data_IF_753276815493
#
_entry.id   IF_753276815493
#
_cell.length_a   1.000
_cell.length_b   1.000
_cell.length_c   1.000
_cell.angle_alpha   90.00
_cell.angle_beta   90.00
_cell.angle_gamma   90.00
#
_symmetry.space_group_name_H-M   'P 1'
#
loop_
_entity.id
_entity.type
_entity.pdbx_description
1 polymer ?
#
# COMPACT_ATOMS: atom_id res chain seq x y z
N UNK A 1 45.54 9.58 20.55
CA UNK A 1 44.24 10.09 19.18
C UNK A 1 43.78 9.02 18.65
N UNK A 2 43.83 7.47 18.76
CA UNK A 2 42.78 6.83 18.63
C UNK A 2 41.83 6.48 19.34
N UNK A 3 41.80 6.49 20.58
CA UNK A 3 40.60 6.58 21.37
C UNK A 3 39.59 8.24 20.99
N UNK A 4 40.03 9.26 20.49
CA UNK A 4 38.79 9.99 20.43
C UNK A 4 38.07 10.12 19.23
N UNK A 5 39.07 9.51 17.87
CA UNK A 5 38.65 9.03 16.95
C UNK A 5 37.41 8.01 17.07
N UNK A 6 37.53 6.68 17.85
CA UNK A 6 36.59 5.67 18.02
C UNK A 6 35.74 6.10 18.58
N UNK A 7 35.97 6.90 20.04
CA UNK A 7 34.43 7.16 20.80
C UNK A 7 34.05 8.35 19.67
N UNK A 8 34.35 9.35 18.77
CA UNK A 8 33.41 10.19 17.63
C UNK A 8 32.68 9.05 16.98
N UNK A 9 33.41 8.11 16.51
CA UNK A 9 32.72 6.98 15.38
C UNK A 9 31.39 6.17 15.78
N UNK A 10 31.82 6.23 17.51
CA UNK A 10 30.79 5.31 17.97
C UNK A 10 29.50 5.80 18.23
N UNK A 11 30.05 7.39 18.60
CA UNK A 11 28.82 8.73 18.90
C UNK A 11 27.93 8.65 17.49
N UNK A 12 28.63 8.93 15.98
CA UNK A 12 28.22 9.31 15.22
C UNK A 12 27.14 8.27 14.76
N UNK A 13 27.71 6.79 14.58
CA UNK A 13 27.14 5.67 14.80
C UNK A 13 25.31 5.29 15.52
N UNK A 14 25.90 5.89 16.89
CA UNK A 14 24.71 5.60 17.86
C UNK A 14 23.51 7.05 17.27
N UNK A 15 24.18 8.04 17.31
CA UNK A 15 23.18 9.30 15.82
C UNK A 15 22.55 8.78 15.67
N UNK A 16 23.36 8.49 14.13
CA UNK A 16 22.61 7.92 12.60
C UNK A 16 21.73 6.49 13.32
N UNK A 17 22.30 5.78 14.24
CA UNK A 17 20.74 5.05 14.36
C UNK A 17 19.53 5.33 15.05
N UNK A 18 19.97 6.22 16.02
CA UNK A 18 18.67 6.64 16.34
C UNK A 18 18.09 7.23 15.85
N UNK A 19 18.71 8.35 14.99
CA UNK A 19 17.64 9.17 13.83
C UNK A 19 16.77 8.22 12.91
N UNK A 20 17.76 7.19 12.35
CA UNK A 20 16.99 6.76 11.47
C UNK A 20 15.68 5.74 12.52
N UNK A 21 16.00 5.21 13.54
CA UNK A 21 15.04 4.64 14.38
C UNK A 21 14.04 5.86 14.33
N UNK A 22 14.06 6.67 15.14
CA UNK A 22 12.86 8.33 14.87
C UNK A 22 12.39 8.00 13.66
N UNK A 23 13.19 7.80 12.68
CA UNK A 23 12.31 8.14 11.16
C UNK A 23 11.36 6.42 10.71
N UNK A 24 12.01 5.73 10.85
CA UNK A 24 10.73 4.79 10.73
C UNK A 24 9.39 4.40 11.68
N UNK A 25 9.91 4.55 13.03
CA UNK A 25 8.36 5.06 13.94
C UNK A 25 8.07 6.14 13.28
N UNK A 26 8.04 6.98 12.83
CA UNK A 26 6.91 8.15 12.19
C UNK A 26 6.32 7.83 11.02
N UNK A 27 7.33 7.24 10.62
CA UNK A 27 6.86 6.44 9.11
C UNK A 27 5.66 5.70 9.00
N UNK A 28 5.98 4.48 10.42
CA UNK A 28 5.02 3.79 10.57
C UNK A 28 3.57 4.53 11.02
N UNK A 29 3.37 5.32 12.12
CA UNK A 29 2.59 6.22 12.63
C UNK A 29 2.13 7.03 11.60
N UNK A 30 2.60 7.54 10.87
CA UNK A 30 1.90 8.44 9.21
C UNK A 30 1.24 7.40 8.50
N UNK A 31 2.10 6.30 8.59
CA UNK A 31 1.53 5.48 7.50
C UNK A 31 -0.27 4.94 8.51
N UNK A 32 -0.10 4.30 9.14
CA UNK A 32 -1.06 3.83 10.00
C UNK A 32 -2.44 4.95 10.15
N UNK A 33 -1.98 6.06 10.39
CA UNK A 33 -3.39 6.68 10.51
C UNK A 33 -3.39 7.15 8.90
N UNK A 34 -2.65 7.57 7.96
CA UNK A 34 -3.60 7.80 6.90
C UNK A 34 -4.02 6.92 6.44
N UNK A 35 -3.68 4.87 6.50
CA UNK A 35 -4.67 3.68 5.96
C UNK A 35 -5.87 3.79 6.89
N UNK A 36 -6.20 4.39 8.00
CA UNK A 36 -7.73 4.58 9.22
C UNK A 36 -8.13 5.61 8.32
N UNK A 37 -7.65 6.69 7.64
CA UNK A 37 -8.46 7.96 7.17
C UNK A 37 -9.17 7.13 5.40
N UNK A 38 -8.47 6.62 5.22
CA UNK A 38 -8.36 5.69 3.89
C UNK A 38 -9.68 4.70 3.90
N UNK A 39 -9.10 3.63 5.12
CA UNK A 39 -10.48 3.57 5.17
C UNK A 39 -11.81 3.46 5.92
N UNK A 40 -12.03 4.75 6.48
CA UNK A 40 -12.90 5.79 6.78
C UNK A 40 -13.72 6.79 5.86
N UNK A 41 -12.69 7.18 4.75
CA UNK A 41 -13.27 7.68 3.32
C UNK A 41 -14.10 6.46 2.82
N UNK A 42 -13.61 5.47 2.19
CA UNK A 42 -13.73 3.95 1.56
C UNK A 42 -15.02 3.36 2.42
N UNK A 43 -15.82 3.84 3.90
CA UNK A 43 -16.78 3.42 4.43
C UNK A 43 -17.83 4.20 4.14
N UNK A 44 -17.55 5.95 3.53
CA UNK A 44 -18.66 6.49 3.62
C UNK A 44 -19.05 6.25 2.01
N UNK A 45 -18.18 5.55 1.53
CA UNK A 45 -19.01 5.47 -0.22
C UNK A 45 -19.53 4.35 -0.22
N UNK A 46 -21.11 5.08 -0.80
CA UNK A 46 -22.36 3.88 -0.92
C UNK A 46 -22.06 2.39 -0.80
N UNK A 47 -22.61 1.95 0.44
CA UNK A 47 -22.40 0.53 0.87
C UNK A 47 -23.39 -0.12 -0.15
N UNK A 48 -23.07 -1.07 -1.04
CA UNK A 48 -23.86 -1.34 -2.78
C UNK A 48 -24.63 -3.12 -1.58
N UNK A 49 -25.46 -3.57 -2.99
CA UNK A 49 -26.33 -4.40 -2.50
C UNK A 49 -25.56 -6.08 -2.60
N UNK A 50 -25.43 -6.39 -1.70
CA UNK A 50 -25.49 -8.22 -1.63
C UNK A 50 -25.14 -8.80 -3.01
N UNK A 51 -26.30 -8.85 -3.41
CA UNK A 51 -26.59 -9.27 -5.16
C UNK A 51 -24.98 -9.34 -6.13
N UNK A 52 -24.85 -7.91 -5.97
CA UNK A 52 -23.46 -8.36 -6.80
C UNK A 52 -22.74 -8.46 -6.52
N UNK A 53 -21.93 -9.06 -4.84
CA UNK A 53 -21.05 -10.25 -4.71
C UNK A 53 -21.42 -11.49 -5.02
N UNK A 54 -22.44 -11.96 -5.41
CA UNK A 54 -22.19 -12.94 -5.78
C UNK A 54 -21.67 -13.83 -7.07
N UNK A 55 -21.52 -13.36 -8.15
CA UNK A 55 -20.77 -12.89 -8.97
C UNK A 55 -18.83 -12.89 -8.58
N UNK A 56 -18.71 -13.98 -7.55
CA UNK A 56 -17.77 -14.05 -7.22
C UNK A 56 -16.83 -14.63 -7.87
N UNK A 57 -16.00 -13.58 -8.69
CA UNK A 57 -14.81 -13.67 -9.70
C UNK A 57 -13.26 -14.13 -8.81
N UNK A 58 -12.32 -14.93 -8.81
CA UNK A 58 -10.98 -15.04 -8.84
C UNK A 58 -10.09 -13.72 -9.54
N UNK A 59 -9.77 -13.04 -8.41
CA UNK A 59 -8.76 -11.90 -9.24
C UNK A 59 -7.29 -12.44 -8.79
N UNK A 60 -7.06 -13.96 -8.55
CA UNK A 60 -6.19 -14.51 -8.38
C UNK A 60 -5.03 -13.55 -7.05
N UNK A 61 -5.52 -13.04 -6.26
CA UNK A 61 -5.24 -12.62 -5.40
C UNK A 61 -3.78 -12.56 -4.78
N UNK A 62 -2.33 -12.79 -4.65
CA UNK A 62 -1.01 -13.59 -4.42
C UNK A 62 -1.08 -13.75 -3.12
N UNK A 63 -0.63 -15.23 -2.90
CA UNK A 63 -0.72 -16.09 -1.31
C UNK A 63 -0.34 -15.12 -0.76
N UNK A 64 0.96 -13.60 -0.58
CA UNK A 64 1.79 -13.19 -0.25
C UNK A 64 0.87 -12.12 0.69
N UNK A 65 -0.56 -11.68 0.10
CA UNK A 65 -1.63 -11.00 0.76
C UNK A 65 -2.32 -11.85 1.47
N UNK A 66 -2.79 -13.00 1.39
CA UNK A 66 -3.67 -13.50 1.82
C UNK A 66 -3.32 -13.99 3.64
N UNK A 67 -1.51 -14.81 3.14
CA UNK A 67 -1.01 -15.19 4.37
C UNK A 67 -0.79 -14.68 5.71
N UNK A 68 -0.28 -14.91 6.73
CA UNK A 68 0.52 -14.31 7.66
C UNK A 68 2.30 -14.19 7.35
N UNK A 69 2.48 -14.08 6.27
CA UNK A 69 3.92 -13.81 5.67
C UNK A 69 4.49 -13.19 6.46
N UNK A 70 5.76 -13.28 6.97
CA UNK A 70 6.74 -12.37 7.16
C UNK A 70 7.37 -11.62 6.36
N UNK A 71 7.83 -10.55 6.10
CA UNK A 71 8.25 -9.69 5.63
C UNK A 71 9.08 -8.90 6.06
N UNK A 72 10.19 -8.77 5.34
CA UNK A 72 11.65 -8.17 5.98
C UNK A 72 10.89 -6.52 5.78
N UNK A 73 11.66 -5.78 6.70
CA UNK A 73 11.28 -4.43 6.35
C UNK A 73 11.46 -3.49 5.09
N UNK A 74 12.24 -3.55 4.46
CA UNK A 74 12.65 -3.26 3.24
C UNK A 74 11.81 -3.49 2.01
N UNK A 75 11.07 -5.44 2.30
CA UNK A 75 10.18 -5.77 1.42
C UNK A 75 8.75 -5.82 1.63
N UNK A 76 8.56 -5.56 3.32
CA UNK A 76 7.32 -4.65 3.20
C UNK A 76 6.88 -3.25 2.64
N UNK A 77 8.53 -2.13 2.83
CA UNK A 77 8.18 -0.42 2.05
C UNK A 77 7.51 -0.93 0.78
N UNK A 78 8.96 -1.67 -0.25
CA UNK A 78 8.57 -2.14 -1.48
C UNK A 78 6.96 -2.54 -2.24
N UNK A 79 6.57 -3.76 -1.12
CA UNK A 79 5.29 -3.93 -1.46
C UNK A 79 4.36 -3.06 -0.89
N UNK A 80 4.31 -2.26 0.02
CA UNK A 80 3.57 -1.11 0.27
C UNK A 80 3.38 0.10 -0.95
N UNK A 81 4.44 -0.07 -1.09
CA UNK A 81 4.53 0.89 -2.49
C UNK A 81 3.74 0.98 -3.73
N UNK A 82 4.17 -0.35 -4.28
CA UNK A 82 3.75 -1.00 -5.05
C UNK A 82 2.10 -1.09 -5.08
N UNK A 83 1.56 -1.85 -4.20
CA UNK A 83 0.35 -1.73 -3.52
C UNK A 83 -0.46 -0.25 -3.49
N UNK A 84 -0.27 0.83 -2.90
CA UNK A 84 -0.68 1.79 -3.00
C UNK A 84 -0.59 2.56 -4.12
N UNK A 85 -0.02 2.45 -4.89
CA UNK A 85 0.47 2.82 -6.78
C UNK A 85 -0.62 2.06 -7.50
N UNK A 86 -0.96 1.15 -7.41
CA UNK A 86 -2.05 0.57 -8.17
C UNK A 86 -3.58 0.58 -7.34
N UNK A 87 -3.84 1.01 -6.33
CA UNK A 87 -4.88 1.55 -5.88
C UNK A 87 -5.21 2.66 -6.07
N UNK A 88 -4.37 4.01 -6.30
CA UNK A 88 -3.73 5.00 -6.78
C UNK A 88 -4.56 4.90 -7.80
N UNK A 89 -3.87 4.26 -8.79
CA UNK A 89 -4.47 3.67 -10.61
C UNK A 89 -5.69 3.42 -10.94
N UNK A 90 -6.16 2.39 -10.18
CA UNK A 90 -7.67 1.81 -10.09
C UNK A 90 -8.96 2.96 -9.56
N UNK A 91 -8.44 3.87 -8.77
CA UNK A 91 -9.02 5.05 -8.03
C UNK A 91 -9.38 6.34 -9.30
N UNK A 92 -8.17 6.01 -9.99
CA UNK A 92 -8.68 7.18 -10.84
C UNK A 92 -9.09 6.82 -12.51
N UNK A 93 -9.59 5.44 -12.23
CA UNK A 93 -10.40 5.21 -13.57
C UNK A 93 -12.07 6.14 -12.93
N UNK A 94 -13.04 5.79 -14.34
CA UNK A 94 -14.13 5.83 -14.47
C UNK A 94 -15.28 5.40 -13.17
N UNK A 95 -15.61 6.51 -12.51
CA UNK A 95 -16.21 5.80 -11.34
C UNK A 95 -17.65 6.36 -11.30
N UNK A 96 -18.22 7.01 -12.54
CA UNK A 96 -19.34 7.95 -12.60
C UNK A 96 -20.89 6.78 -12.12
N UNK A 97 -20.51 5.83 -12.73
CA UNK A 97 -21.95 4.62 -12.53
C UNK A 97 -22.45 4.37 -10.92
N UNK A 98 -21.18 4.69 -9.89
CA UNK A 98 -21.36 4.14 -8.67
C UNK A 98 -22.65 5.27 -7.92
N UNK A 99 -22.23 6.29 -8.30
CA UNK A 99 -22.77 8.06 -7.15
C UNK A 99 -21.73 7.63 -5.66
N UNK A 100 -20.62 7.78 -6.21
CA UNK A 100 -19.57 8.10 -5.44
C UNK A 100 -19.40 9.51 -5.52
N UNK A 101 -18.83 9.88 -4.53
CA UNK A 101 -18.81 11.28 -4.03
C UNK A 101 -17.23 12.18 -4.36
N UNK A 102 -17.30 12.68 -5.45
CA UNK A 102 -15.87 12.63 -5.71
C UNK A 102 -14.76 13.72 -5.27
N UNK A 103 -15.45 14.50 -4.17
CA UNK A 103 -14.65 15.13 -2.76
C UNK A 103 -14.29 13.99 -2.27
N UNK A 104 -14.59 12.17 -1.91
CA UNK A 104 -14.49 11.78 -1.13
C UNK A 104 -13.03 10.97 -2.28
N UNK A 105 -13.57 10.72 -3.21
CA UNK A 105 -12.40 10.48 -3.82
C UNK A 105 -11.23 11.01 -4.00
N UNK A 106 -11.33 12.29 -4.07
CA UNK A 106 -10.30 13.47 -4.24
C UNK A 106 -8.96 13.83 -2.79
N UNK A 107 -10.06 13.14 -1.61
CA UNK A 107 -9.67 12.96 -0.26
C UNK A 107 -8.61 11.33 0.03
N UNK A 108 -9.33 10.75 -0.82
CA UNK A 108 -8.43 9.38 -0.92
C UNK A 108 -7.26 9.09 -1.64
N UNK A 109 -7.33 9.44 -2.82
CA UNK A 109 -6.34 9.71 -3.46
C UNK A 109 -5.03 11.19 -3.38
N UNK A 110 -5.75 12.21 -2.09
CA UNK A 110 -4.56 12.75 -1.45
C UNK A 110 -3.82 12.07 -0.35
N UNK A 111 -4.80 11.21 0.19
CA UNK A 111 -4.08 9.97 1.36
C UNK A 111 -2.85 8.88 0.63
N UNK A 112 -3.78 8.82 -0.41
CA UNK A 112 -2.57 7.55 -0.87
C UNK A 112 -1.30 8.54 -1.58
N UNK A 113 -1.60 9.40 -2.41
CA UNK A 113 -0.13 10.25 -3.37
C UNK A 113 0.56 10.46 -1.91
N UNK A 114 -0.24 11.11 -0.68
CA UNK A 114 1.19 11.04 0.53
C UNK A 114 1.83 10.18 1.45
N UNK A 115 1.26 9.15 1.07
CA UNK A 115 1.55 7.59 1.72
C UNK A 115 3.17 7.51 0.89
N UNK A 116 2.43 7.35 -0.72
CA UNK A 116 3.49 7.27 -1.74
C UNK A 116 4.78 8.33 -1.81
N UNK A 117 4.47 9.89 -1.50
CA UNK A 117 5.46 10.05 -1.72
C UNK A 117 6.44 10.10 0.28
N UNK A 118 5.85 9.40 0.99
CA UNK A 118 6.73 9.32 2.00
C UNK A 118 7.95 8.09 1.91
N UNK A 119 7.14 7.18 1.18
CA UNK A 119 7.90 5.79 0.74
C UNK A 119 8.99 5.85 -0.08
N UNK A 120 8.49 7.03 -1.18
CA UNK A 120 9.34 6.73 -2.74
C UNK A 120 10.71 6.83 -2.42
N UNK A 121 11.56 7.68 -1.15
CA UNK A 121 12.96 7.99 -0.88
C UNK A 121 13.59 6.75 -0.36
N UNK A 122 12.55 5.92 0.61
CA UNK A 122 13.70 4.48 1.05
C UNK A 122 13.12 3.76 0.18
N UNK A 123 12.48 3.62 -0.71
CA UNK A 123 11.90 2.95 -1.90
C UNK A 123 12.84 2.72 -3.04
N UNK A 124 13.51 4.18 -3.45
CA UNK A 124 14.42 4.40 -4.45
C UNK A 124 15.55 3.96 -3.76
N UNK A 125 15.94 4.04 -2.50
CA UNK A 125 17.15 3.76 -1.71
C UNK A 125 17.81 2.03 -1.84
N UNK A 126 16.32 1.78 -1.17
CA UNK A 126 16.35 -0.39 -1.64
C UNK A 126 16.72 -0.51 -2.78
N UNK A 127 16.05 0.04 -3.61
CA UNK A 127 15.92 -0.40 -5.06
C UNK A 127 17.59 0.08 -5.61
N UNK A 128 17.82 0.67 -5.01
CA UNK A 128 19.68 0.75 -5.79
C UNK A 128 20.60 0.07 -4.75
N UNK A 129 20.53 -0.78 -4.02
CA UNK A 129 21.20 -1.02 -3.32
C UNK A 129 21.28 -2.84 -3.79
N UNK A 130 19.99 -3.42 -4.87
CA UNK A 130 19.77 -4.64 -5.25
C UNK A 130 19.42 -5.37 -4.54
N UNK A 131 19.63 -5.45 -2.88
CA UNK A 131 19.31 -6.43 -2.16
C UNK A 131 18.23 -6.92 -2.04
N UNK A 132 16.75 -6.99 -2.27
CA UNK A 132 15.69 -7.39 -2.21
C UNK A 132 15.21 -8.33 -3.74
N UNK A 133 14.95 -9.22 -3.26
CA UNK A 133 14.30 -10.30 -3.72
C UNK A 133 12.68 -10.36 -4.17
N UNK A 134 11.99 -9.32 -3.56
CA UNK A 134 10.78 -8.76 -3.63
C UNK A 134 10.36 -8.36 -5.02
N UNK A 135 11.21 -7.92 -5.82
CA UNK A 135 11.29 -7.06 -7.14
C UNK A 135 10.84 -8.42 -7.70
N UNK A 136 11.60 -9.25 -7.83
CA UNK A 136 12.02 -10.51 -9.00
C UNK A 136 10.53 -11.51 -8.72
N UNK A 137 10.17 -11.16 -7.42
CA UNK A 137 9.19 -12.49 -6.70
C UNK A 137 7.70 -12.05 -6.64
N UNK A 138 7.51 -10.81 -5.18
CA UNK A 138 6.39 -10.11 -5.10
C UNK A 138 5.90 -9.50 -6.15
N UNK A 139 6.56 -8.44 -6.84
CA UNK A 139 5.95 -7.21 -7.52
C UNK A 139 5.11 -8.26 -8.87
N UNK A 140 5.73 -9.13 -9.63
CA UNK A 140 5.25 -9.92 -10.70
C UNK A 140 3.54 -10.56 -10.32
N UNK A 141 3.81 -10.98 -9.20
CA UNK A 141 2.50 -11.46 -8.39
C UNK A 141 1.39 -10.35 -8.47
N UNK A 142 1.76 -9.26 -7.49
CA UNK A 142 1.05 -7.79 -7.54
C UNK A 142 0.77 -7.37 -8.81
N UNK A 143 1.20 -7.60 -9.54
CA UNK A 143 0.91 -6.61 -10.72
C UNK A 143 -0.37 -7.34 -11.68
N UNK A 144 0.22 -8.74 -11.66
CA UNK A 144 -0.83 -9.47 -12.59
C UNK A 144 -2.38 -9.12 -11.18
N UNK A 145 -2.33 -9.30 -10.06
CA UNK A 145 -3.67 -9.19 -9.26
C UNK A 145 -4.45 -7.64 -10.09
N UNK A 146 -3.22 -6.71 -9.62
CA UNK A 146 -4.20 -5.53 -10.23
C UNK A 146 -4.93 -5.57 -11.87
N UNK A 147 -4.04 -5.89 -12.65
CA UNK A 147 -4.56 -6.17 -13.79
C UNK A 147 -5.63 -7.11 -14.37
N UNK A 148 -5.85 -7.98 -12.87
CA UNK A 148 -7.21 -9.08 -12.83
C UNK A 148 -8.12 -7.73 -12.96
N UNK A 149 -7.93 -6.63 -11.52
CA UNK A 149 -8.58 -6.06 -11.29
C UNK A 149 -9.06 -5.37 -12.60
N UNK A 150 -8.57 -4.73 -13.24
CA UNK A 150 -8.61 -3.82 -14.14
C UNK A 150 -9.00 -4.12 -15.46
N UNK A 151 -8.81 -5.37 -15.84
CA UNK A 151 -9.45 -5.78 -16.91
C UNK A 151 -10.67 -6.52 -16.42
N UNK A 152 -11.41 -6.69 -15.25
CA UNK A 152 -12.76 -7.04 -15.20
C UNK A 152 -13.59 -5.69 -14.86
N UNK A 153 -13.25 -4.60 -14.28
CA UNK A 153 -13.96 -3.22 -14.71
C UNK A 153 -13.96 -2.96 -15.89
N UNK A 154 -13.01 -2.96 -16.69
CA UNK A 154 -13.30 -2.81 -18.13
C UNK A 154 -14.26 -3.53 -18.99
N UNK A 155 -14.30 -5.04 -18.51
CA UNK A 155 -15.41 -5.82 -19.16
C UNK A 155 -16.80 -5.90 -18.82
N UNK A 156 -16.54 -5.23 -17.27
CA UNK A 156 -18.33 -4.72 -16.87
C UNK A 156 -18.24 -3.38 -17.11
N UNK A 157 -17.80 -2.25 -18.15
CA UNK A 157 -17.74 -1.34 -18.54
C UNK A 157 -17.87 -0.37 -17.19
N UNK A 158 -17.35 -0.76 -16.41
CA UNK A 158 -17.49 0.31 -14.94
C UNK A 158 -18.49 0.46 -14.36
N UNK A 159 -19.37 -0.85 -14.64
CA UNK A 159 -20.88 -0.77 -13.85
C UNK A 159 -20.64 -0.67 -12.32
N UNK A 160 -21.54 -0.50 -12.16
CA UNK A 160 -21.83 -0.28 -10.48
C UNK A 160 -21.37 -1.60 -9.60
N UNK A 161 -21.54 -2.32 -10.15
CA UNK A 161 -21.52 -3.63 -9.45
C UNK A 161 -20.47 -4.45 -9.10
N UNK A 162 -19.76 -4.43 -10.98
CA UNK A 162 -18.24 -4.31 -11.03
C UNK A 162 -17.54 -3.27 -10.05
N UNK A 163 -17.62 -2.28 -9.92
CA UNK A 163 -16.91 -1.41 -8.86
C UNK A 163 -17.09 -1.81 -7.70
N UNK A 164 -18.11 -2.53 -7.04
CA UNK A 164 -18.65 -3.00 -5.99
C UNK A 164 -17.74 -3.85 -5.40
N UNK A 165 -17.39 -5.30 -6.39
CA UNK A 165 -16.57 -5.95 -6.01
C UNK A 165 -15.25 -5.68 -6.07
N UNK A 166 -14.71 -4.45 -6.79
CA UNK A 166 -13.42 -3.85 -7.13
C UNK A 166 -13.31 -3.45 -5.35
N UNK A 167 -14.27 -2.13 -4.71
CA UNK A 167 -14.06 -1.39 -3.69
C UNK A 167 -14.24 -2.74 -2.46
N UNK A 168 -14.60 -3.61 -2.67
CA UNK A 168 -14.36 -5.06 -1.46
C UNK A 168 -12.78 -5.16 -1.67
N UNK A 169 -11.76 -5.12 -2.90
CA UNK A 169 -10.91 -6.29 -3.00
C UNK A 169 -10.02 -4.54 -2.38
N UNK A 170 -10.52 -3.61 -2.86
CA UNK A 170 -9.68 -1.86 -2.24
C UNK A 170 -9.31 -2.03 -0.68
N UNK A 171 -10.43 -2.54 -0.22
CA UNK A 171 -11.03 -2.45 1.55
C UNK A 171 -10.00 -3.71 2.66
N UNK A 172 -9.62 -4.50 1.23
CA UNK A 172 -9.10 -5.82 1.49
C UNK A 172 -7.49 -5.44 1.53
N UNK A 173 -7.37 -4.71 0.58
CA UNK A 173 -5.99 -4.42 0.66
C UNK A 173 -5.33 -3.47 1.27
N UNK A 174 -6.17 -2.42 2.14
CA UNK A 174 -5.98 -1.33 2.47
C UNK A 174 -6.07 -2.21 4.23
N UNK A 175 -6.44 -3.41 4.56
CA UNK A 175 -6.14 -4.24 5.58
C UNK A 175 -4.74 -4.86 5.41
N UNK A 176 -4.30 -5.24 4.11
CA UNK A 176 -3.56 -5.79 4.37
C UNK A 176 -1.72 -4.65 4.08
N UNK A 177 -1.85 -3.31 4.08
CA UNK A 177 -1.01 -2.41 4.20
C UNK A 177 -1.36 -2.17 5.54
N UNK A 178 -2.48 -2.35 6.12
CA UNK A 178 -2.35 -1.79 7.69
C UNK A 178 -1.38 -2.74 8.49
N UNK A 179 -1.52 -4.77 7.98
CA UNK A 179 -0.57 -5.20 8.34
C UNK A 179 0.90 -5.30 8.20
N UNK A 180 1.16 -4.70 6.52
CA UNK A 180 2.43 -4.13 6.40
C UNK A 180 3.35 -3.28 7.02
N UNK A 181 2.41 -2.75 7.71
CA UNK A 181 3.11 -1.54 8.35
C UNK A 181 3.49 -2.13 10.13
N UNK A 182 3.09 -3.32 10.29
CA UNK A 182 3.55 -4.27 11.45
C UNK A 182 5.00 -4.40 11.41
N UNK A 183 5.42 -4.62 10.27
CA UNK A 183 7.11 -4.98 9.55
C UNK A 183 8.23 -3.92 9.67
N UNK A 184 7.50 -2.59 9.42
CA UNK A 184 8.21 -0.71 9.83
C UNK A 184 8.74 -0.66 10.81
N UNK A 185 9.79 -1.91 11.03
CA UNK A 185 10.11 -1.40 12.77
C UNK A 185 11.90 -1.90 12.50
N UNK A 186 12.37 -0.82 13.15
CA UNK A 186 14.00 -0.98 13.48
C UNK A 186 14.65 -2.11 13.29
#
# INVERSE_FOLDING_TARGET
MTYRCLLQMVLLLCFSTTALSRSYSLLRFQQRQSLKECQKLLGQLPSTSQHCLEARMDFQMPEEMKQEQQFQKEDAILVMYEVLQHIFGILTRDFSSTGWSETIIEDLLKELYWQMNRLQPIQKEIMQKQNSTTEDTIVPHLGKYYFNLMQYLESKEYDRCAWTVVQVQILTNVSFLMRLTGYVRD
#
